data_IF_941987873561
#
_entry.id   IF_941987873561
#
_cell.length_a   1.000
_cell.length_b   1.000
_cell.length_c   1.000
_cell.angle_alpha   90.00
_cell.angle_beta   90.00
_cell.angle_gamma   90.00
#
_symmetry.space_group_name_H-M   'P 1'
#
loop_
_entity.id
_entity.type
_entity.pdbx_description
1 polymer ?
#
# COMPACT_ATOMS: atom_id res chain seq x y z
N UNK A 1 5.38 50.60 3.88
CA UNK A 1 4.20 50.09 3.82
C UNK A 1 3.27 49.71 4.27
N UNK A 2 1.78 50.52 4.71
CA UNK A 2 1.01 50.09 5.34
C UNK A 2 0.44 49.04 5.00
N UNK A 3 -0.29 48.05 6.18
CA UNK A 3 -1.08 47.33 6.16
C UNK A 3 -2.22 47.06 6.57
N UNK A 4 -3.69 47.04 6.62
CA UNK A 4 -5.04 46.96 7.45
C UNK A 4 -5.45 45.59 7.29
N UNK A 5 -5.55 44.98 8.46
CA UNK A 5 -5.88 43.52 8.62
C UNK A 5 -7.50 43.93 8.94
N UNK A 6 -8.22 43.38 8.38
CA UNK A 6 -9.60 43.37 8.96
C UNK A 6 -10.17 41.98 9.48
N UNK A 7 -11.15 41.90 10.64
CA UNK A 7 -11.40 40.97 10.95
C UNK A 7 -12.62 41.10 11.29
N UNK A 8 -13.88 39.78 11.86
CA UNK A 8 -15.54 39.71 11.81
C UNK A 8 -15.19 39.99 12.87
N UNK A 9 -16.43 40.93 13.76
CA UNK A 9 -16.69 41.42 15.08
C UNK A 9 -16.69 40.34 16.01
N UNK A 10 -17.31 38.63 16.00
CA UNK A 10 -17.16 37.76 16.72
C UNK A 10 -16.80 36.36 15.40
N UNK A 11 -16.04 35.74 16.25
CA UNK A 11 -15.53 34.48 15.65
C UNK A 11 -15.11 34.45 14.16
N UNK A 12 -14.78 34.11 13.27
CA UNK A 12 -14.97 33.68 12.07
C UNK A 12 -15.74 34.16 10.46
N UNK A 13 -15.11 34.42 9.77
CA UNK A 13 -15.91 34.68 8.29
C UNK A 13 -17.03 33.36 8.37
N UNK A 14 -18.57 33.37 7.72
CA UNK A 14 -19.23 32.49 7.65
C UNK A 14 -18.53 31.92 5.89
N UNK A 15 -18.57 30.36 6.20
CA UNK A 15 -18.04 30.19 5.08
C UNK A 15 -18.87 30.02 3.29
N UNK A 16 -18.65 29.68 2.65
CA UNK A 16 -19.60 29.27 1.68
C UNK A 16 -20.17 31.05 1.12
N UNK A 17 -19.55 32.26 1.31
CA UNK A 17 -20.02 33.25 1.37
C UNK A 17 -19.03 34.01 0.06
N UNK A 18 -19.78 35.34 -0.75
CA UNK A 18 -18.99 36.16 -1.21
C UNK A 18 -19.18 37.50 -0.42
N UNK A 19 -18.19 38.04 -0.52
CA UNK A 19 -17.86 39.37 0.51
C UNK A 19 -17.55 40.79 0.02
N UNK A 20 -18.02 41.65 -0.27
CA UNK A 20 -17.32 42.92 -0.83
C UNK A 20 -16.87 43.65 0.17
N UNK A 21 -15.83 44.36 0.00
CA UNK A 21 -15.25 45.28 0.80
C UNK A 21 -15.55 46.43 0.46
N UNK A 22 -15.56 47.36 0.77
CA UNK A 22 -15.72 48.99 0.22
C UNK A 22 -15.04 50.04 0.95
N UNK A 23 -14.10 50.22 0.88
CA UNK A 23 -13.75 52.03 1.32
C UNK A 23 -14.69 52.93 0.49
N UNK A 24 -15.10 53.44 1.06
CA UNK A 24 -16.31 55.32 0.59
C UNK A 24 -15.58 55.76 -0.18
N UNK A 25 -16.10 56.60 -1.06
CA UNK A 25 -15.24 58.23 -1.53
C UNK A 25 -15.63 59.00 -0.14
N UNK A 26 -14.75 59.83 -0.17
CA UNK A 26 -14.96 60.99 1.16
C UNK A 26 -13.55 60.35 2.43
N UNK A 27 -13.44 59.12 1.96
CA UNK A 27 -12.80 58.79 3.36
C UNK A 27 -10.96 59.85 3.17
N UNK A 28 -10.32 60.02 3.93
CA UNK A 28 -9.74 60.85 3.93
C UNK A 28 -8.89 60.68 5.05
N UNK A 29 -7.27 60.79 4.57
CA UNK A 29 -5.84 60.27 4.71
C UNK A 29 -5.65 61.17 5.78
N UNK A 30 -4.47 60.68 6.25
CA UNK A 30 -3.75 61.50 7.75
C UNK A 30 -3.27 62.87 7.33
N UNK A 31 -2.74 62.78 5.94
CA UNK A 31 -2.60 64.51 5.07
C UNK A 31 -3.38 65.09 4.70
N UNK A 32 -4.81 64.74 4.95
CA UNK A 32 -6.11 65.60 4.58
C UNK A 32 -6.39 64.97 2.93
N UNK A 33 -5.59 64.13 2.12
CA UNK A 33 -6.31 63.84 0.79
C UNK A 33 -7.21 63.32 0.99
N UNK A 34 -8.73 63.47 0.11
CA UNK A 34 -9.66 62.73 0.23
C UNK A 34 -9.52 61.41 -1.11
N UNK A 35 -9.87 60.55 -0.70
CA UNK A 35 -10.45 59.57 -1.83
C UNK A 35 -11.85 59.98 -2.67
N UNK A 36 -11.33 60.21 -3.90
CA UNK A 36 -12.56 60.50 -4.94
C UNK A 36 -13.78 59.91 -5.06
N UNK A 37 -13.34 58.44 -5.31
CA UNK A 37 -14.25 57.68 -5.61
C UNK A 37 -14.40 56.74 -4.53
N UNK A 38 -15.34 55.65 -4.54
CA UNK A 38 -15.21 53.74 -4.04
C UNK A 38 -14.20 53.16 -4.30
N UNK A 39 -13.75 52.76 -3.56
CA UNK A 39 -12.34 51.66 -3.89
C UNK A 39 -13.33 50.28 -3.11
N UNK A 40 -13.69 49.39 -3.85
CA UNK A 40 -14.60 48.08 -3.55
C UNK A 40 -13.22 47.07 -4.38
N UNK A 41 -13.17 45.79 -3.70
CA UNK A 41 -12.58 44.35 -3.96
C UNK A 41 -13.22 43.54 -3.09
N UNK A 42 -13.66 42.23 -4.14
CA UNK A 42 -14.16 41.20 -3.55
C UNK A 42 -12.87 40.10 -2.94
N UNK A 43 -13.92 39.24 -2.25
CA UNK A 43 -13.35 38.01 -1.38
C UNK A 43 -14.20 36.70 -1.56
N UNK A 44 -13.79 35.80 -1.51
CA UNK A 44 -14.99 34.50 -1.10
C UNK A 44 -14.73 33.58 -0.02
N UNK A 45 -15.01 33.17 0.67
CA UNK A 45 -14.70 32.00 1.87
C UNK A 45 -14.81 30.82 1.25
N UNK A 46 -14.37 29.73 0.82
CA UNK A 46 -14.59 28.56 0.78
C UNK A 46 -15.71 27.85 0.55
N UNK A 47 -16.23 27.11 -0.70
CA UNK A 47 -17.20 26.49 -0.57
C UNK A 47 -17.27 25.29 -0.37
N UNK A 48 -18.84 24.19 -0.10
CA UNK A 48 -18.38 23.06 0.06
C UNK A 48 -17.72 22.02 -0.55
N UNK A 49 -16.22 21.15 0.14
CA UNK A 49 -15.66 20.29 -1.01
C UNK A 49 -15.64 19.38 -0.25
N UNK A 50 -15.85 17.91 -0.64
CA UNK A 50 -15.33 16.46 0.06
C UNK A 50 -13.50 16.43 0.07
N UNK A 51 -13.43 16.36 1.40
CA UNK A 51 -11.60 16.58 1.58
C UNK A 51 -11.17 15.11 1.92
N UNK A 52 -11.92 13.99 2.30
CA UNK A 52 -11.76 12.42 2.31
C UNK A 52 -13.20 11.65 2.25
N UNK A 53 -12.84 10.38 1.57
CA UNK A 53 -13.86 9.28 1.83
C UNK A 53 -13.58 8.03 2.28
N UNK A 54 -14.44 7.36 2.63
CA UNK A 54 -14.14 5.87 2.83
C UNK A 54 -14.93 5.32 2.18
N UNK A 55 -15.33 4.03 1.80
CA UNK A 55 -13.80 3.22 0.81
C UNK A 55 -12.71 4.27 0.57
N UNK A 56 -12.01 4.28 0.43
CA UNK A 56 -10.34 4.78 -0.77
C UNK A 56 -11.68 4.50 -2.53
N UNK A 57 -11.21 5.69 -3.51
CA UNK A 57 -11.20 4.69 -4.91
C UNK A 57 -10.64 3.41 -5.51
N UNK A 58 -11.55 2.95 -5.85
CA UNK A 58 -10.95 1.34 -5.78
C UNK A 58 -10.55 0.27 -5.12
N UNK A 59 -10.83 1.05 -3.94
CA UNK A 59 -11.02 -0.17 -2.81
C UNK A 59 -11.75 -1.48 -3.16
N UNK A 60 -10.91 -2.94 -2.73
CA UNK A 60 -11.42 -4.04 -2.85
C UNK A 60 -11.75 -4.91 -1.58
N UNK A 61 -12.21 -5.55 -1.74
CA UNK A 61 -12.89 -6.52 -0.61
C UNK A 61 -13.29 -5.89 1.07
N UNK A 62 -14.35 -4.87 0.63
CA UNK A 62 -15.04 -4.12 1.99
C UNK A 62 -16.60 -5.20 1.96
N UNK A 63 -16.47 -4.73 3.38
CA UNK A 63 -17.50 -5.38 4.19
C UNK A 63 -19.26 -5.42 3.66
N UNK A 64 -20.05 -6.12 3.61
CA UNK A 64 -21.31 -6.06 3.23
C UNK A 64 -22.20 -5.54 3.76
N UNK A 65 -21.53 -4.65 4.87
CA UNK A 65 -22.62 -3.70 6.05
C UNK A 65 -21.58 -2.70 5.80
N UNK A 66 -20.80 -1.82 5.25
CA UNK A 66 -19.73 -1.19 5.25
C UNK A 66 -20.79 0.31 5.18
N UNK A 67 -20.10 0.99 6.53
CA UNK A 67 -20.40 2.33 6.53
C UNK A 67 -19.67 3.07 5.79
N UNK A 68 -20.15 3.96 4.21
CA UNK A 68 -19.54 5.31 3.60
C UNK A 68 -19.24 6.62 4.40
N UNK A 69 -18.24 7.00 4.52
CA UNK A 69 -17.84 8.49 5.16
C UNK A 69 -17.42 8.95 4.30
N UNK A 70 -18.09 10.13 4.34
CA UNK A 70 -17.94 11.27 3.28
C UNK A 70 -17.75 12.38 4.29
N UNK A 71 -16.02 13.39 4.15
CA UNK A 71 -16.04 14.20 4.87
C UNK A 71 -15.73 15.66 4.27
N UNK A 72 -16.88 16.33 4.73
CA UNK A 72 -16.34 17.93 4.05
C UNK A 72 -15.30 18.86 4.72
N UNK A 73 -15.14 20.07 3.86
CA UNK A 73 -14.38 20.73 4.99
C UNK A 73 -15.04 22.06 5.52
N UNK A 74 -16.76 21.84 5.62
CA UNK A 74 -17.20 22.11 6.50
C UNK A 74 -18.54 21.27 6.84
N UNK A 75 -19.46 22.31 8.14
CA UNK A 75 -20.94 21.74 8.24
C UNK A 75 -21.50 21.55 7.26
N UNK A 76 -21.88 20.27 7.05
CA UNK A 76 -23.37 19.90 5.64
C UNK A 76 -24.44 19.84 6.34
N UNK A 77 -25.99 20.71 5.97
CA UNK A 77 -27.04 19.90 6.20
C UNK A 77 -27.49 18.85 5.60
N UNK A 78 -27.65 17.79 6.79
CA UNK A 78 -28.03 16.54 6.53
C UNK A 78 -29.31 16.32 4.83
N UNK A 79 -30.35 16.89 5.28
CA UNK A 79 -31.72 16.62 4.87
C UNK A 79 -31.29 17.55 3.17
N UNK A 80 -30.59 18.66 3.05
CA UNK A 80 -30.21 18.92 1.87
C UNK A 80 -29.31 18.12 0.97
N UNK A 81 -28.26 17.64 1.39
CA UNK A 81 -27.35 17.19 1.70
C UNK A 81 -27.42 15.78 0.44
N UNK A 82 -28.56 15.34 1.09
CA UNK A 82 -29.55 13.59 0.86
C UNK A 82 -29.43 13.53 -0.60
N UNK A 83 -30.02 15.02 -1.47
CA UNK A 83 -30.11 15.15 -2.84
C UNK A 83 -28.94 15.10 -4.00
N UNK A 84 -28.10 15.24 -3.22
CA UNK A 84 -26.95 15.36 -4.31
C UNK A 84 -26.21 13.97 -4.21
N UNK A 85 -26.39 12.90 -3.61
CA UNK A 85 -25.93 11.61 -3.31
C UNK A 85 -26.48 10.27 -3.66
N UNK A 86 -25.40 9.52 -4.53
CA UNK A 86 -26.45 8.65 -5.04
C UNK A 86 -25.15 7.32 -4.60
N UNK A 87 -25.66 6.18 -4.40
CA UNK A 87 -25.06 4.83 -4.27
C UNK A 87 -25.35 4.03 -5.34
N UNK A 88 -24.87 3.72 -6.25
CA UNK A 88 -24.64 2.89 -7.38
C UNK A 88 -24.51 1.29 -7.43
N UNK A 89 -25.26 0.33 -7.96
CA UNK A 89 -24.68 -0.82 -7.67
C UNK A 89 -24.12 -1.11 -9.04
N UNK A 90 -23.29 -1.20 -9.61
CA UNK A 90 -22.73 -1.88 -11.05
C UNK A 90 -22.36 -3.15 -11.53
N UNK A 91 -23.58 -3.52 -12.18
CA UNK A 91 -22.94 -5.40 -12.73
C UNK A 91 -22.07 -5.18 -13.52
N UNK A 92 -21.65 -6.46 -13.88
CA UNK A 92 -20.06 -6.85 -14.60
C UNK A 92 -21.01 -6.80 -16.76
N UNK A 93 -22.28 -6.25 -16.51
CA UNK A 93 -22.81 -5.92 -17.90
C UNK A 93 -23.34 -4.29 -17.86
N UNK A 94 -23.11 -3.97 -17.37
CA UNK A 94 -22.59 -2.46 -17.23
C UNK A 94 -24.33 -1.43 -16.85
N UNK A 95 -25.66 -2.25 -16.59
CA UNK A 95 -26.23 -1.90 -15.65
C UNK A 95 -25.93 -1.19 -14.07
N UNK A 96 -26.86 -0.43 -14.40
CA UNK A 96 -26.96 0.72 -13.11
C UNK A 96 -28.15 0.47 -11.97
N UNK A 97 -28.11 0.30 -11.03
CA UNK A 97 -29.18 -0.10 -9.78
C UNK A 97 -28.65 1.09 -8.95
N UNK A 98 -29.84 2.01 -8.23
CA UNK A 98 -29.53 2.82 -7.54
C UNK A 98 -29.87 2.76 -6.35
N UNK A 99 -29.32 2.41 -5.20
CA UNK A 99 -29.56 2.12 -3.87
C UNK A 99 -30.08 2.75 -2.48
N UNK A 100 -30.77 2.28 -1.85
CA UNK A 100 -31.58 3.78 -1.13
C UNK A 100 -31.01 3.35 -0.04
N UNK A 101 -30.07 4.90 0.83
CA UNK A 101 -29.25 4.56 1.97
C UNK A 101 -29.98 5.39 2.76
N UNK A 102 -29.46 5.11 4.03
CA UNK A 102 -29.73 6.11 5.13
C UNK A 102 -28.33 7.20 5.44
N UNK A 103 -28.41 8.36 5.71
CA UNK A 103 -27.85 9.40 5.68
C UNK A 103 -27.57 9.94 7.72
N UNK A 104 -26.63 10.10 8.24
CA UNK A 104 -26.51 10.48 9.38
C UNK A 104 -25.36 11.14 9.72
N UNK A 105 -24.76 11.89 10.40
CA UNK A 105 -23.48 12.23 11.42
C UNK A 105 -23.06 11.57 12.05
N UNK A 106 -21.32 11.63 11.65
CA UNK A 106 -20.36 10.93 12.49
C UNK A 106 -20.79 11.60 13.85
N UNK A 107 -21.06 11.31 15.22
CA UNK A 107 -21.05 11.81 16.78
C UNK A 107 -19.65 12.32 16.58
N UNK A 108 -19.52 13.37 17.54
CA UNK A 108 -18.06 13.52 18.58
C UNK A 108 -17.39 12.64 18.70
N UNK A 109 -17.87 11.76 19.13
CA UNK A 109 -17.71 10.59 20.31
C UNK A 109 -16.60 9.45 19.24
N UNK A 110 -17.87 9.04 18.31
CA UNK A 110 -17.30 8.84 16.90
C UNK A 110 -16.15 9.25 16.36
N UNK A 111 -16.12 10.37 16.10
CA UNK A 111 -14.79 11.17 15.77
C UNK A 111 -13.72 11.46 16.13
N UNK A 112 -14.08 11.10 17.40
CA UNK A 112 -12.51 11.33 18.36
C UNK A 112 -12.00 9.67 18.38
N UNK A 113 -12.91 9.12 18.58
CA UNK A 113 -12.31 7.53 18.81
C UNK A 113 -11.25 6.85 17.51
N UNK A 114 -12.17 7.74 16.05
CA UNK A 114 -11.56 7.12 14.57
C UNK A 114 -10.41 8.34 14.54
N UNK A 115 -9.88 9.37 15.75
CA UNK A 115 -9.18 10.26 15.30
C UNK A 115 -9.11 11.15 14.07
N UNK A 116 -10.47 11.35 13.66
CA UNK A 116 -10.77 12.41 12.42
C UNK A 116 -9.96 13.59 13.00
N UNK A 117 -9.74 14.66 11.96
CA UNK A 117 -9.78 16.01 12.40
C UNK A 117 -10.67 16.83 11.49
N UNK A 118 -11.94 16.38 12.13
CA UNK A 118 -13.20 17.34 11.97
C UNK A 118 -14.11 17.43 13.21
N UNK A 119 -15.03 18.46 12.72
CA UNK A 119 -16.09 18.63 14.07
C UNK A 119 -17.44 17.65 13.73
N UNK A 120 -18.07 17.85 14.65
CA UNK A 120 -19.99 17.45 14.26
C UNK A 120 -20.46 17.79 13.10
N UNK A 121 -20.77 17.60 12.60
CA UNK A 121 -21.43 17.79 11.05
C UNK A 121 -20.74 18.12 9.84
N UNK A 122 -19.38 18.16 10.05
CA UNK A 122 -18.26 17.94 8.71
C UNK A 122 -18.27 16.55 7.97
N UNK A 123 -18.71 15.15 8.87
CA UNK A 123 -18.46 14.11 8.45
C UNK A 123 -20.14 13.32 8.81
N UNK A 124 -20.54 13.30 7.10
CA UNK A 124 -21.44 12.57 6.88
C UNK A 124 -21.39 10.95 6.34
N UNK A 125 -22.01 10.03 7.17
CA UNK A 125 -22.43 8.59 7.27
C UNK A 125 -23.30 8.36 6.34
N UNK A 126 -23.47 7.24 5.03
CA UNK A 126 -23.87 6.63 3.99
C UNK A 126 -24.24 5.36 4.37
N UNK A 127 -24.84 4.84 4.68
CA UNK A 127 -25.08 2.84 4.69
C UNK A 127 -26.14 2.88 4.23
N UNK A 128 -26.01 1.84 2.89
CA UNK A 128 -27.11 1.26 2.35
C UNK A 128 -28.22 0.79 3.46
N UNK A 129 -29.24 0.71 2.79
CA UNK A 129 -30.88 0.06 3.34
C UNK A 129 -30.57 -1.53 3.35
N UNK A 130 -30.12 -2.07 2.72
CA UNK A 130 -29.75 -3.52 2.25
C UNK A 130 -28.46 -4.16 2.09
N UNK A 131 -28.06 -4.89 2.99
CA UNK A 131 -26.51 -5.38 2.91
C UNK A 131 -25.93 -5.13 1.25
N UNK A 132 -25.22 -5.28 1.12
CA UNK A 132 -24.18 -4.85 -0.56
C UNK A 132 -24.60 -6.88 -0.40
N UNK A 133 -24.03 -6.87 -1.97
CA UNK A 133 -24.31 -8.60 -2.30
C UNK A 133 -22.69 -8.41 -2.26
N UNK A 134 -21.73 -9.78 -2.08
CA UNK A 134 -20.66 -10.29 -2.21
C UNK A 134 -20.77 -10.25 -3.58
N UNK A 135 -19.10 -9.65 -3.92
CA UNK A 135 -18.24 -9.45 -5.23
C UNK A 135 -18.73 -8.44 -6.14
N UNK A 136 -19.72 -7.76 -5.76
CA UNK A 136 -19.72 -6.57 -6.48
C UNK A 136 -19.52 -5.62 -6.55
N UNK A 137 -19.79 -4.24 -7.49
CA UNK A 137 -19.17 -3.30 -7.74
C UNK A 137 -20.15 -2.53 -7.34
N UNK A 138 -20.26 -1.22 -6.53
CA UNK A 138 -20.62 0.15 -5.61
C UNK A 138 -19.52 1.23 -7.15
N UNK A 139 -20.47 2.09 -6.84
CA UNK A 139 -20.25 3.43 -6.91
C UNK A 139 -20.65 4.87 -6.55
N UNK A 140 -20.30 5.76 -5.29
CA UNK A 140 -20.92 6.95 -4.47
C UNK A 140 -20.40 7.83 -5.83
N UNK A 141 -21.68 8.70 -6.34
CA UNK A 141 -21.30 10.41 -6.47
C UNK A 141 -21.89 11.26 -5.54
N UNK A 142 -20.89 12.16 -5.40
CA UNK A 142 -21.40 13.55 -4.45
C UNK A 142 -21.60 14.36 -5.81
N UNK A 143 -22.66 14.93 -6.27
CA UNK A 143 -23.15 15.76 -7.10
C UNK A 143 -22.67 17.08 -7.04
N UNK A 144 -22.17 18.40 -7.91
CA UNK A 144 -22.46 19.26 -7.89
C UNK A 144 -23.01 20.31 -7.52
N UNK A 145 -23.41 21.01 -6.92
CA UNK A 145 -24.66 21.97 -6.60
C UNK A 145 -24.75 21.75 -4.87
N UNK A 146 -24.54 20.47 -4.25
CA UNK A 146 -24.33 20.54 -2.66
C UNK A 146 -23.71 21.61 -1.93
N UNK A 147 -25.24 22.27 -1.11
CA UNK A 147 -24.78 22.99 -0.01
C UNK A 147 -24.17 22.84 1.17
N UNK A 148 -23.63 23.58 1.67
CA UNK A 148 -23.00 23.87 3.15
C UNK A 148 -23.95 24.15 4.14
N UNK A 149 -23.89 24.57 5.30
CA UNK A 149 -24.76 24.53 6.26
C UNK A 149 -24.80 26.31 6.19
N UNK A 150 -23.61 27.03 5.96
CA UNK A 150 -23.59 28.53 5.75
C UNK A 150 -23.62 28.99 4.64
N UNK A 151 -24.03 29.68 3.89
CA UNK A 151 -23.64 30.72 3.01
C UNK A 151 -24.06 30.33 1.52
N UNK A 152 -24.66 31.03 0.60
CA UNK A 152 -24.97 30.97 -0.75
C UNK A 152 -24.43 29.94 -1.37
N UNK A 153 -22.53 29.86 -1.40
CA UNK A 153 -21.83 29.18 -2.27
C UNK A 153 -21.99 27.80 -2.29
N UNK A 154 -22.03 26.74 -3.50
CA UNK A 154 -22.02 25.36 -3.42
C UNK A 154 -20.63 24.17 -3.90
N UNK A 155 -20.97 23.40 -3.62
CA UNK A 155 -19.84 22.85 -4.06
C UNK A 155 -19.59 23.04 -5.54
N UNK A 156 -18.67 23.00 -6.21
CA UNK A 156 -18.52 23.52 -7.73
C UNK A 156 -18.02 22.26 -8.73
N UNK A 157 -17.66 21.19 -8.45
CA UNK A 157 -17.31 19.73 -9.05
C UNK A 157 -18.15 18.67 -8.21
N UNK A 158 -18.43 17.69 -9.36
CA UNK A 158 -19.11 16.31 -8.82
C UNK A 158 -17.56 15.53 -8.14
N UNK A 159 -17.89 14.46 -7.63
CA UNK A 159 -16.86 13.74 -7.07
C UNK A 159 -17.32 12.35 -7.33
N UNK A 160 -16.98 11.27 -7.77
CA UNK A 160 -16.90 9.99 -7.75
C UNK A 160 -16.11 9.24 -7.16
N UNK A 161 -16.33 7.98 -7.28
CA UNK A 161 -15.31 6.78 -6.56
C UNK A 161 -16.13 5.69 -6.24
N UNK A 162 -15.36 4.43 -6.19
CA UNK A 162 -15.91 3.38 -6.89
C UNK A 162 -15.20 2.09 -5.43
N UNK A 163 -15.98 1.06 -5.12
CA UNK A 163 -15.26 0.16 -4.58
C UNK A 163 -15.71 -1.49 -4.79
N UNK A 164 -14.99 -2.03 -4.28
CA UNK A 164 -16.23 -3.90 -4.30
C UNK A 164 -15.90 -4.35 -3.35
N UNK A 165 -16.79 -5.04 -2.64
CA UNK A 165 -16.93 -6.07 -1.88
C UNK A 165 -16.55 -7.35 -1.57
N UNK A 166 -16.06 -8.08 -0.58
CA UNK A 166 -15.65 -9.51 -0.91
C UNK A 166 -16.61 -10.22 -1.55
N UNK A 167 -15.60 -11.05 -2.41
CA UNK A 167 -16.39 -12.30 -3.00
C UNK A 167 -16.33 -13.93 -2.44
N UNK A 168 -16.73 -14.68 -2.87
CA UNK A 168 -16.93 -16.11 -2.97
C UNK A 168 -15.19 -16.32 -2.25
N UNK A 169 -14.89 -17.01 -1.28
CA UNK A 169 -13.51 -17.42 -1.25
C UNK A 169 -12.87 -18.71 -1.96
N UNK A 170 -12.17 -18.47 -2.89
CA UNK A 170 -11.75 -19.15 -4.12
C UNK A 170 -9.86 -19.05 -3.87
N UNK A 171 -9.69 -20.36 -4.21
CA UNK A 171 -8.06 -20.17 -4.24
C UNK A 171 -8.27 -20.23 -5.76
N UNK A 172 -6.96 -19.05 -6.13
CA UNK A 172 -7.15 -18.79 -7.86
C UNK A 172 -5.95 -19.03 -8.87
N UNK A 173 -4.92 -20.43 -7.62
CA UNK A 173 -3.94 -20.58 -8.32
C UNK A 173 -3.01 -20.28 -7.86
N UNK A 174 -1.55 -20.73 -8.66
CA UNK A 174 -0.44 -20.45 -8.10
C UNK A 174 0.24 -19.37 -9.39
N UNK A 175 0.68 -17.98 -8.99
CA UNK A 175 1.51 -17.35 -9.46
C UNK A 175 2.97 -18.09 -10.82
N UNK A 176 3.25 -19.08 -10.00
CA UNK A 176 4.63 -20.06 -10.55
C UNK A 176 4.46 -21.35 -10.53
N UNK A 177 4.16 -22.18 -11.01
CA UNK A 177 3.97 -23.48 -11.00
C UNK A 177 5.36 -24.53 -10.88
N UNK A 178 6.19 -23.91 -11.58
CA UNK A 178 7.33 -24.05 -11.44
C UNK A 178 8.39 -22.93 -10.75
N UNK A 179 9.27 -23.16 -9.46
CA UNK A 179 9.87 -22.70 -8.71
C UNK A 179 11.46 -22.51 -9.71
N UNK A 180 12.45 -22.03 -9.93
CA UNK A 180 13.54 -21.86 -10.61
C UNK A 180 14.69 -22.58 -9.62
N UNK A 181 14.43 -22.51 -8.18
CA UNK A 181 15.06 -22.90 -7.74
C UNK A 181 14.50 -23.35 -6.00
N UNK A 182 14.88 -24.60 -5.24
CA UNK A 182 14.13 -23.98 -3.71
C UNK A 182 13.90 -23.48 -2.76
N UNK A 183 14.59 -22.02 -2.70
CA UNK A 183 14.72 -20.64 -2.04
C UNK A 183 13.63 -20.05 -2.30
N UNK A 184 13.23 -20.12 -4.21
CA UNK A 184 11.89 -19.62 -4.23
C UNK A 184 10.95 -19.46 -3.79
N UNK A 185 9.81 -18.01 -3.22
CA UNK A 185 8.85 -18.21 -2.82
C UNK A 185 7.60 -18.65 -3.52
N UNK A 186 6.73 -19.86 -2.74
CA UNK A 186 5.82 -20.30 -3.84
C UNK A 186 4.39 -18.93 -3.52
N UNK A 187 4.28 -19.01 -4.51
CA UNK A 187 3.24 -17.67 -4.35
C UNK A 187 1.44 -18.40 -4.58
N UNK A 188 0.65 -18.30 -3.82
CA UNK A 188 -0.79 -18.69 -3.27
C UNK A 188 -1.32 -17.41 -3.73
N UNK A 189 -2.41 -18.00 -4.49
CA UNK A 189 -3.22 -16.71 -5.19
C UNK A 189 -4.71 -16.86 -4.92
N UNK A 190 -5.76 -16.29 -4.22
CA UNK A 190 -6.57 -16.26 -3.54
C UNK A 190 -7.56 -15.10 -3.53
N UNK A 191 -9.00 -15.43 -4.06
CA UNK A 191 -9.87 -14.07 -4.32
C UNK A 191 -10.08 -13.01 -3.26
N UNK A 192 -10.13 -13.82 -1.91
CA UNK A 192 -9.99 -12.63 -0.94
C UNK A 192 -8.88 -13.00 0.10
N UNK A 193 -8.74 -11.72 0.64
CA UNK A 193 -7.43 -11.65 1.83
C UNK A 193 -8.02 -12.50 3.02
N UNK A 194 -6.84 -13.53 2.90
CA UNK A 194 -6.43 -14.79 3.94
C UNK A 194 -5.14 -14.40 4.81
N UNK A 195 -5.00 -14.98 6.23
CA UNK A 195 -4.04 -14.70 6.56
C UNK A 195 -2.99 -15.59 6.86
N UNK A 196 -1.57 -15.44 6.44
CA UNK A 196 -0.49 -16.85 7.14
C UNK A 196 -0.80 -17.53 7.88
N UNK A 197 -1.24 -17.24 8.68
CA UNK A 197 -1.79 -18.36 9.96
C UNK A 197 -2.31 -19.36 9.38
N UNK A 198 -3.85 -18.83 8.84
CA UNK A 198 -4.54 -19.63 8.47
C UNK A 198 -4.11 -20.78 7.09
N UNK A 199 -3.25 -20.40 6.11
CA UNK A 199 -2.40 -20.97 5.53
C UNK A 199 -2.08 -22.12 5.99
N UNK A 200 -0.98 -21.70 7.20
CA UNK A 200 0.22 -22.31 7.85
C UNK A 200 -0.68 -23.88 8.49
N UNK A 201 -1.48 -23.34 9.02
CA UNK A 201 -2.36 -24.42 10.05
C UNK A 201 -3.22 -25.66 8.81
N UNK A 202 -3.50 -25.02 7.47
CA UNK A 202 -4.31 -25.44 6.85
C UNK A 202 -3.84 -26.07 5.26
N UNK A 203 -2.58 -26.05 5.16
CA UNK A 203 -1.96 -26.56 4.05
C UNK A 203 -1.08 -27.38 4.28
N UNK A 204 -0.77 -29.22 3.59
CA UNK A 204 -0.16 -29.98 3.58
C UNK A 204 0.55 -30.09 2.24
N UNK A 205 1.94 -30.45 1.95
CA UNK A 205 2.59 -31.05 1.07
C UNK A 205 3.30 -32.52 1.33
N UNK A 206 3.08 -32.85 0.04
CA UNK A 206 4.00 -34.35 -0.50
C UNK A 206 4.88 -34.20 -1.47
N UNK A 207 6.14 -34.05 -1.35
CA UNK A 207 6.55 -34.76 0.01
C UNK A 207 6.96 -33.62 1.33
N UNK A 208 6.54 -34.43 2.53
CA UNK A 208 6.44 -32.91 3.81
C UNK A 208 7.68 -32.32 3.16
N UNK A 209 7.04 -31.07 4.00
CA UNK A 209 7.48 -29.53 4.38
C UNK A 209 7.82 -28.67 5.64
N UNK A 210 8.36 -28.90 6.03
CA UNK A 210 7.83 -28.01 7.53
C UNK A 210 7.76 -26.58 7.72
N UNK A 211 6.88 -26.17 8.13
CA UNK A 211 6.11 -25.02 7.66
C UNK A 211 6.64 -24.09 9.28
N UNK A 212 7.50 -22.45 8.97
CA UNK A 212 8.65 -22.49 10.14
C UNK A 212 7.24 -21.64 11.04
N UNK A 213 7.71 -21.66 12.52
CA UNK A 213 6.71 -21.08 13.43
C UNK A 213 6.10 -19.91 13.22
N UNK A 214 6.89 -18.94 12.78
CA UNK A 214 6.47 -17.53 12.18
C UNK A 214 5.30 -17.19 11.55
N UNK A 215 4.56 -18.38 11.03
CA UNK A 215 3.36 -17.93 9.99
C UNK A 215 2.50 -18.74 10.56
N UNK A 216 2.83 -19.27 11.86
CA UNK A 216 1.93 -19.90 12.76
C UNK A 216 1.01 -18.62 13.92
N UNK A 217 1.94 -17.76 13.64
CA UNK A 217 1.43 -16.39 14.36
C UNK A 217 1.48 -15.24 13.56
N UNK A 218 1.14 -14.91 12.39
CA UNK A 218 0.83 -13.91 11.45
C UNK A 218 -0.51 -13.95 11.19
N UNK A 219 -1.16 -12.60 11.77
CA UNK A 219 -2.40 -12.24 11.68
C UNK A 219 -2.17 -11.59 10.55
N UNK A 220 -1.34 -11.11 9.40
CA UNK A 220 -1.37 -10.55 8.57
C UNK A 220 -2.49 -11.05 7.24
N UNK A 221 -3.33 -9.87 6.97
CA UNK A 221 -4.82 -10.45 5.77
C UNK A 221 -3.88 -10.12 4.32
N UNK A 222 -3.68 -11.00 3.34
CA UNK A 222 -3.15 -10.68 2.39
C UNK A 222 -3.70 -11.60 1.01
N UNK A 223 -4.33 -11.09 -0.29
CA UNK A 223 -4.98 -12.19 -1.06
C UNK A 223 -3.98 -13.04 -1.83
N UNK A 224 -2.49 -12.52 -1.59
CA UNK A 224 -1.24 -13.52 -2.26
C UNK A 224 -0.39 -13.80 -1.30
N UNK A 225 -0.24 -15.39 -1.55
CA UNK A 225 0.98 -15.56 0.02
C UNK A 225 2.08 -16.13 -0.52
N UNK A 226 2.97 -15.54 -0.18
CA UNK A 226 4.27 -15.70 -0.24
C UNK A 226 5.06 -16.62 0.80
N UNK A 227 4.97 -17.84 0.40
CA UNK A 227 5.90 -19.29 1.42
C UNK A 227 7.24 -19.46 0.80
N UNK A 228 8.00 -19.03 2.07
CA UNK A 228 9.26 -19.32 2.19
C UNK A 228 9.55 -20.31 2.31
N UNK A 229 9.54 -21.62 2.00
CA UNK A 229 9.80 -22.98 2.38
C UNK A 229 11.24 -24.08 2.27
N UNK A 230 11.57 -24.57 2.76
CA UNK A 230 13.06 -25.20 2.42
C UNK A 230 12.41 -26.56 1.43
N UNK A 231 12.19 -26.42 0.63
CA UNK A 231 11.99 -27.26 -0.51
C UNK A 231 13.20 -28.07 -1.09
N UNK A 232 13.06 -29.43 -1.29
CA UNK A 232 14.31 -30.33 -1.79
C UNK A 232 14.26 -29.42 -3.62
N UNK A 233 15.69 -29.73 -3.91
CA UNK A 233 15.87 -29.39 -5.53
C UNK A 233 15.13 -30.33 -6.45
N UNK A 234 14.96 -30.35 -7.61
CA UNK A 234 14.47 -31.19 -8.82
C UNK A 234 13.21 -31.83 -8.29
N UNK A 235 12.39 -31.27 -7.20
CA UNK A 235 11.08 -31.92 -6.77
C UNK A 235 9.95 -31.95 -7.01
N UNK A 236 9.13 -32.83 -7.84
CA UNK A 236 7.69 -32.92 -7.93
C UNK A 236 7.24 -32.62 -6.37
N UNK A 237 6.04 -31.74 -5.84
CA UNK A 237 5.41 -31.33 -5.08
C UNK A 237 4.11 -31.38 -5.11
N UNK A 238 3.29 -31.95 -3.97
CA UNK A 238 1.58 -31.83 -4.43
C UNK A 238 1.15 -31.04 -3.05
N UNK A 239 0.46 -30.02 -3.26
CA UNK A 239 0.33 -29.53 -2.04
C UNK A 239 -1.40 -29.62 -1.97
N UNK A 240 -1.82 -29.87 -0.85
CA UNK A 240 -3.03 -29.62 -0.18
C UNK A 240 -3.90 -28.57 0.56
N UNK A 241 -4.83 -28.19 0.11
CA UNK A 241 -5.44 -26.78 0.83
C UNK A 241 -6.46 -27.88 1.47
N UNK A 242 -6.87 -27.33 3.20
CA UNK A 242 -7.91 -27.85 3.78
C UNK A 242 -9.34 -26.94 3.29
N UNK A 243 -10.29 -26.96 3.25
CA UNK A 243 -11.71 -26.53 2.78
C UNK A 243 -11.66 -25.25 4.30
N UNK A 244 -11.68 -25.84 5.72
CA UNK A 244 -11.38 -25.37 6.73
C UNK A 244 -10.66 -23.30 6.68
N UNK A 245 -9.60 -23.25 5.82
CA UNK A 245 -8.87 -22.23 5.70
C UNK A 245 -10.28 -21.03 5.74
N UNK A 246 -9.91 -20.28 6.22
CA UNK A 246 -11.40 -18.95 6.47
C UNK A 246 -10.57 -17.60 6.27
N UNK A 247 -11.36 -16.82 5.01
CA UNK A 247 -11.01 -15.37 4.79
C UNK A 247 -10.69 -14.71 5.91
N UNK A 248 -10.65 -13.46 5.49
CA UNK A 248 -10.50 -12.12 6.26
C UNK A 248 -12.20 -11.92 7.05
N UNK A 249 -13.05 -12.12 5.91
CA UNK A 249 -14.26 -12.33 6.41
C UNK A 249 -15.26 -13.51 7.35
N UNK A 250 -14.36 -14.46 7.40
CA UNK A 250 -15.10 -15.45 8.43
C UNK A 250 -15.35 -16.89 7.01
N UNK A 251 -15.33 -16.24 5.92
CA UNK A 251 -15.69 -17.40 4.80
C UNK A 251 -14.87 -18.81 5.03
N UNK A 252 -15.51 -19.41 4.38
CA UNK A 252 -14.50 -20.68 4.17
C UNK A 252 -14.10 -20.73 2.65
N UNK A 253 -13.16 -22.14 2.51
CA UNK A 253 -12.57 -22.14 0.98
C UNK A 253 -13.82 -22.87 0.28
N UNK A 254 -14.61 -22.41 -0.96
CA UNK A 254 -15.44 -23.32 -1.18
C UNK A 254 -15.33 -24.82 -1.71
N UNK A 255 -13.96 -25.45 -1.40
CA UNK A 255 -13.89 -26.37 -1.75
C UNK A 255 -12.31 -26.76 -1.31
N UNK A 256 -12.02 -28.30 -1.02
CA UNK A 256 -10.55 -28.99 -0.92
C UNK A 256 -9.79 -28.41 -2.33
N UNK A 257 -8.67 -28.37 -2.04
CA UNK A 257 -8.02 -27.62 -3.23
C UNK A 257 -6.70 -28.46 -3.46
N UNK A 258 -6.30 -29.47 -4.19
CA UNK A 258 -5.21 -30.05 -4.76
C UNK A 258 -4.27 -29.16 -5.49
N UNK A 259 -3.08 -28.90 -5.71
CA UNK A 259 -2.06 -28.58 -6.56
C UNK A 259 -0.87 -28.64 -6.87
N UNK A 260 -0.77 -28.74 -7.93
CA UNK A 260 1.30 -29.42 -8.19
C UNK A 260 2.18 -28.20 -8.51
N UNK A 261 3.22 -28.46 -8.20
CA UNK A 261 4.22 -27.18 -8.74
C UNK A 261 5.62 -28.00 -8.60
N UNK A 262 6.92 -27.79 -8.85
CA UNK A 262 7.69 -28.31 -9.02
C UNK A 262 9.26 -27.44 -8.64
N UNK A 263 10.47 -28.17 -8.11
CA UNK A 263 11.36 -27.06 -7.92
C UNK A 263 12.21 -27.24 -9.06
N UNK A 264 13.55 -26.23 -9.32
CA UNK A 264 14.29 -26.71 -9.65
C UNK A 264 15.79 -27.09 -9.11
N UNK A 265 17.06 -27.17 -9.48
CA UNK A 265 18.08 -26.91 -8.70
C UNK A 265 18.59 -25.66 -7.59
N UNK A 266 18.92 -26.39 -7.21
CA UNK A 266 20.13 -24.87 -6.43
C UNK A 266 20.76 -24.14 -6.94
N UNK A 267 20.21 -22.77 -7.34
CA UNK A 267 21.05 -22.04 -7.93
C UNK A 267 23.25 -21.94 -7.85
N UNK A 268 23.41 -21.68 -8.51
CA UNK A 268 25.27 -21.83 -8.17
C UNK A 268 25.35 -20.62 -7.83
N UNK A 269 25.95 -20.82 -6.52
CA UNK A 269 26.92 -19.89 -5.92
C UNK A 269 27.93 -20.06 -5.19
N UNK A 270 29.33 -19.21 -4.97
CA UNK A 270 30.39 -19.13 -4.60
C UNK A 270 30.52 -17.92 -3.60
N UNK A 271 30.65 -17.96 -2.52
CA UNK A 271 31.51 -16.93 -1.34
C UNK A 271 32.35 -17.23 -0.36
N UNK A 272 33.30 -16.27 -0.14
CA UNK A 272 33.78 -15.88 0.48
C UNK A 272 33.68 -14.84 1.83
N UNK A 273 34.44 -16.47 3.01
CA UNK A 273 34.14 -15.47 4.38
C UNK A 273 34.59 -14.06 4.50
N UNK A 274 33.99 -12.52 4.53
CA UNK A 274 34.28 -11.32 4.54
C UNK A 274 35.27 -10.88 3.67
N UNK A 275 35.46 -9.71 3.38
CA UNK A 275 36.23 -8.80 2.83
C UNK A 275 37.47 -8.95 2.78
N UNK A 276 37.57 -8.94 4.50
CA UNK A 276 39.16 -9.03 4.97
C UNK A 276 39.29 -10.19 6.28
N UNK A 277 40.04 -10.94 5.97
CA UNK A 277 40.55 -11.76 7.13
C UNK A 277 42.20 -11.78 7.40
N UNK A 278 42.21 -11.65 8.92
CA UNK A 278 43.51 -12.10 9.30
C UNK A 278 43.53 -13.92 9.54
N UNK A 279 44.66 -14.26 9.08
CA UNK A 279 44.50 -15.62 9.29
C UNK A 279 46.15 -15.47 10.56
N UNK A 280 45.82 -16.35 11.78
CA UNK A 280 46.37 -16.74 12.78
C UNK A 280 48.21 -17.49 11.82
N UNK A 281 49.03 -16.80 12.34
CA UNK A 281 50.64 -17.35 11.63
C UNK A 281 50.19 -19.07 12.38
N UNK A 282 50.06 -18.93 13.78
CA UNK A 282 49.96 -20.57 15.00
C UNK A 282 48.55 -21.16 14.29
N UNK A 283 47.81 -20.65 13.25
CA UNK A 283 46.36 -21.44 12.60
C UNK A 283 46.67 -22.66 12.01
N UNK A 284 45.80 -22.94 11.48
CA UNK A 284 45.72 -23.85 10.46
C UNK A 284 46.11 -23.42 8.89
N UNK A 285 45.83 -21.94 8.88
CA UNK A 285 45.95 -21.15 7.39
C UNK A 285 45.20 -21.14 6.34
N UNK A 286 43.71 -21.75 6.77
CA UNK A 286 42.96 -22.19 5.88
C UNK A 286 41.52 -21.38 6.04
N UNK A 287 41.88 -20.68 4.46
CA UNK A 287 40.67 -19.74 4.41
C UNK A 287 39.43 -20.52 3.93
N UNK A 288 38.14 -20.60 4.20
CA UNK A 288 36.94 -21.03 4.15
C UNK A 288 36.64 -20.37 2.86
N UNK A 289 36.41 -21.70 1.73
CA UNK A 289 35.18 -21.03 0.64
C UNK A 289 33.86 -21.88 0.83
N UNK A 290 32.53 -21.46 1.03
CA UNK A 290 31.66 -22.01 0.59
C UNK A 290 31.12 -21.59 -0.77
N UNK A 291 30.28 -23.27 -1.19
CA UNK A 291 30.11 -23.21 -2.34
C UNK A 291 28.57 -23.96 -2.19
N UNK A 292 27.57 -24.00 -3.29
CA UNK A 292 26.55 -24.63 -3.51
C UNK A 292 26.52 -24.86 -5.30
N UNK A 293 25.77 -26.01 -5.89
CA UNK A 293 25.50 -26.81 -7.11
C UNK A 293 26.69 -26.23 -8.11
N UNK A 294 28.01 -26.08 -7.36
CA UNK A 294 29.16 -25.91 -8.29
C UNK A 294 30.13 -27.36 -8.33
N UNK A 295 30.77 -27.44 -9.33
CA UNK A 295 31.65 -28.56 -9.63
C UNK A 295 32.94 -28.24 -9.63
N UNK A 296 33.11 -27.37 -10.00
CA UNK A 296 34.66 -26.46 -10.18
C UNK A 296 34.64 -25.29 -10.14
N UNK A 297 35.90 -25.18 -9.15
CA UNK A 297 35.99 -23.64 -8.84
C UNK A 297 37.48 -23.19 -9.13
N UNK A 298 37.50 -22.06 -10.19
CA UNK A 298 39.01 -21.49 -11.01
C UNK A 298 39.22 -20.66 -9.56
N UNK A 299 40.51 -20.47 -8.88
CA UNK A 299 40.58 -19.72 -7.74
C UNK A 299 42.00 -18.71 -8.14
N UNK A 300 42.30 -17.50 -8.28
CA UNK A 300 43.39 -17.31 -8.31
C UNK A 300 43.82 -16.43 -7.21
N UNK A 301 44.91 -16.50 -6.71
CA UNK A 301 45.66 -16.33 -5.56
C UNK A 301 46.83 -15.38 -5.63
N UNK A 302 46.87 -14.02 -5.24
CA UNK A 302 48.38 -13.21 -5.52
C UNK A 302 48.87 -13.46 -4.42
N UNK A 303 50.11 -13.47 -4.18
CA UNK A 303 50.89 -12.55 -2.55
C UNK A 303 51.50 -11.26 -2.91
N UNK A 304 50.90 -9.87 -2.27
CA UNK A 304 51.05 -8.80 -2.47
C UNK A 304 52.47 -8.04 -1.66
N UNK A 305 53.38 -7.50 -2.27
CA UNK A 305 54.24 -7.15 -1.71
C UNK A 305 53.46 -5.89 -1.14
N UNK A 306 54.28 -4.96 -0.03
CA UNK A 306 54.36 -4.31 1.07
C UNK A 306 53.25 -2.71 0.37
N UNK A 307 54.41 -2.68 -0.78
CA UNK A 307 53.47 -1.27 -1.65
C UNK A 307 52.70 -1.51 -2.29
N UNK A 308 52.22 -2.50 -2.81
CA UNK A 308 50.90 -2.94 -3.48
C UNK A 308 49.56 -3.16 -2.64
N UNK A 309 49.88 -2.86 -1.24
CA UNK A 309 48.41 -3.34 -0.22
C UNK A 309 47.78 -2.22 -0.29
N UNK A 310 48.44 -0.91 -0.14
CA UNK A 310 47.96 0.64 0.09
C UNK A 310 47.37 0.84 -1.05
N UNK A 311 47.99 0.71 -2.45
CA UNK A 311 47.16 0.81 -3.85
C UNK A 311 45.59 0.19 -3.64
N UNK A 312 45.75 -0.12 -3.44
CA UNK A 312 44.71 -1.61 -3.73
C UNK A 312 43.44 -1.75 -2.87
N UNK A 313 43.69 -1.45 -1.59
CA UNK A 313 43.02 -0.82 -0.58
C UNK A 313 42.05 0.23 -0.54
N UNK A 314 42.79 1.23 -1.10
CA UNK A 314 42.48 2.97 -1.64
C UNK A 314 41.65 2.90 -3.01
N UNK A 315 41.68 1.65 -3.77
CA UNK A 315 40.41 1.49 -4.74
C UNK A 315 39.14 1.07 -3.97
N UNK A 316 38.56 1.94 -2.88
CA UNK A 316 37.32 0.85 -2.74
C UNK A 316 36.32 0.57 -3.97
N UNK A 317 36.35 0.43 -5.52
CA UNK A 317 35.90 0.31 -6.13
C UNK A 317 36.34 -1.33 -6.07
N UNK A 318 37.16 -1.99 -6.17
CA UNK A 318 37.78 -3.59 -6.92
C UNK A 318 36.89 -4.50 -6.37
N UNK A 319 35.82 -4.02 -5.63
CA UNK A 319 34.98 -5.38 -4.86
C UNK A 319 33.58 -5.15 -5.34
N UNK A 320 33.29 -4.48 -5.86
CA UNK A 320 31.65 -3.48 -6.19
C UNK A 320 31.44 -3.58 -7.71
N UNK A 321 31.99 -3.78 -9.00
CA UNK A 321 31.58 -4.19 -10.04
C UNK A 321 32.08 -5.10 -11.10
N UNK A 322 31.41 -5.66 -11.80
CA UNK A 322 31.66 -6.89 -13.27
C UNK A 322 33.02 -6.13 -13.92
N UNK A 323 32.76 -4.46 -13.79
CA UNK A 323 33.23 -4.01 -14.82
C UNK A 323 34.97 -3.50 -14.63
N UNK A 324 35.62 -3.81 -13.53
CA UNK A 324 36.46 -3.68 -12.52
C UNK A 324 37.63 -5.13 -12.43
N UNK A 325 37.01 -5.89 -12.70
CA UNK A 325 37.46 -7.36 -12.85
C UNK A 325 38.33 -7.87 -13.95
N UNK A 326 38.61 -6.82 -15.00
CA UNK A 326 39.66 -6.59 -15.75
C UNK A 326 40.71 -6.09 -15.19
N UNK A 327 40.76 -4.96 -15.16
CA UNK A 327 42.31 -4.44 -14.10
C UNK A 327 42.66 -5.32 -13.22
N UNK A 328 41.97 -5.97 -12.14
CA UNK A 328 42.62 -7.12 -11.55
C UNK A 328 43.14 -8.13 -12.41
N UNK A 329 42.93 -8.27 -13.32
CA UNK A 329 43.73 -9.88 -14.42
C UNK A 329 44.88 -9.44 -14.37
N UNK A 330 45.43 -8.46 -14.64
CA UNK A 330 46.76 -7.26 -14.81
C UNK A 330 47.89 -7.95 -13.36
N UNK A 331 47.06 -7.82 -12.66
CA UNK A 331 47.52 -8.20 -11.22
C UNK A 331 47.55 -9.33 -10.30
N UNK A 332 46.87 -10.33 -10.85
CA UNK A 332 46.59 -11.59 -10.63
C UNK A 332 47.50 -12.84 -11.49
N UNK A 333 49.33 -12.70 -11.35
CA UNK A 333 49.91 -13.95 -12.05
C UNK A 333 49.61 -15.40 -11.48
N UNK A 334 49.13 -15.82 -10.75
CA UNK A 334 48.75 -17.22 -10.46
C UNK A 334 47.38 -17.76 -10.41
N UNK A 335 47.56 -18.94 -11.56
CA UNK A 335 46.11 -19.40 -10.94
C UNK A 335 46.05 -20.98 -10.95
N UNK A 336 45.40 -21.57 -10.15
CA UNK A 336 45.47 -22.74 -9.45
C UNK A 336 43.64 -23.27 -9.57
N UNK A 337 43.67 -24.13 -10.49
CA UNK A 337 42.45 -25.10 -10.58
C UNK A 337 42.29 -26.58 -9.41
N UNK A 338 41.23 -25.49 -9.17
CA UNK A 338 40.98 -26.95 -7.46
C UNK A 338 39.47 -27.58 -8.21
N UNK A 339 39.36 -28.77 -7.87
CA UNK A 339 38.80 -29.78 -8.29
C UNK A 339 37.84 -30.26 -6.75
N UNK A 340 36.58 -30.00 -6.52
CA UNK A 340 35.87 -30.37 -4.98
C UNK A 340 35.77 -31.85 -4.93
N UNK A 341 36.03 -32.01 -4.37
CA UNK A 341 36.08 -33.96 -4.21
C UNK A 341 35.14 -33.95 -3.03
#
# INVERSE_FOLDING_TARGET
TRTLAFFPAKGRFPYATNFVLTVPRGTTSVSGQVLKEDFSWTFKTPSPKLVYHWPRNKSQWINLDEVIILQFNQKMPLEKARNFLELIEKSPEGSKTFLPFRLRYLTQKEIDEEHFRAEEGEILCLQSEQKLKPGCFYQVNVLKGIPGAEGPLRMSQDYQFSFSTYGLFRFLGLKNPHLSNPGESLILNFSNPVSYKEIAVNISFQPEVEIPDYYYGSDYFTHRIHLYLNFKPDTPYTATLSPNIKDKFGNPLSERTNFTFTTGPYSPWVSISGRWAVLEACGSLAYPITFMNITKVKLRVKALEEDEVIPLLSREGIFRSDKEIKDIEDFLDMSKDWEIK
#
